data_IF_210135898481
#
_entry.id   IF_210135898481
#
_cell.length_a   1.000
_cell.length_b   1.000
_cell.length_c   1.000
_cell.angle_alpha   90.00
_cell.angle_beta   90.00
_cell.angle_gamma   90.00
#
_symmetry.space_group_name_H-M   'P 1'
#
loop_
_entity.id
_entity.type
_entity.pdbx_description
1 polymer ?
#
# COMPACT_ATOMS: atom_id res chain seq x y z
N UNK A 1 -12.30 9.20 42.92
CA UNK A 1 -11.77 10.52 42.38
C UNK A 1 -10.30 10.11 42.08
N UNK A 2 -9.19 8.98 42.50
CA UNK A 2 -8.29 8.84 41.37
C UNK A 2 -8.52 8.68 39.68
N UNK A 3 -9.97 8.09 39.99
CA UNK A 3 -9.76 7.56 38.01
C UNK A 3 -10.34 9.86 37.40
N UNK A 4 -11.04 10.15 38.14
CA UNK A 4 -10.89 11.59 37.95
C UNK A 4 -9.78 12.60 37.84
N UNK A 5 -8.58 11.96 38.76
CA UNK A 5 -7.36 12.75 38.24
C UNK A 5 -6.55 12.47 37.25
N UNK A 6 -6.89 11.22 36.91
CA UNK A 6 -6.05 10.96 35.77
C UNK A 6 -6.71 11.32 34.24
N UNK A 7 -7.93 11.39 34.19
CA UNK A 7 -8.75 12.13 33.18
C UNK A 7 -8.37 13.60 33.32
N UNK A 8 -8.35 14.20 34.13
CA UNK A 8 -8.14 15.25 34.01
C UNK A 8 -6.54 15.74 34.01
N UNK A 9 -5.42 14.67 34.04
CA UNK A 9 -4.05 14.74 33.93
C UNK A 9 -3.65 14.56 32.51
N UNK A 10 -4.79 13.69 31.41
CA UNK A 10 -4.91 13.19 30.25
C UNK A 10 -5.40 14.42 29.87
N UNK A 11 -5.99 14.85 30.17
CA UNK A 11 -6.81 16.61 29.56
C UNK A 11 -5.27 17.48 29.70
N UNK A 12 -5.41 17.63 30.37
CA UNK A 12 -3.93 19.05 30.49
C UNK A 12 -2.55 18.11 29.94
N UNK A 13 -2.31 17.03 29.32
CA UNK A 13 -1.11 16.57 28.95
C UNK A 13 -1.60 16.49 27.36
N UNK A 14 -2.94 16.50 27.00
CA UNK A 14 -3.69 16.81 25.86
C UNK A 14 -3.35 18.41 25.37
N UNK A 15 -4.05 19.24 26.07
CA UNK A 15 -3.78 20.61 25.87
C UNK A 15 -2.45 21.35 25.53
N UNK A 16 -1.51 20.62 26.30
CA UNK A 16 -0.01 21.37 26.31
C UNK A 16 0.34 20.44 25.10
N UNK A 17 0.66 19.45 24.33
CA UNK A 17 1.13 18.86 23.22
C UNK A 17 -0.19 19.44 22.72
N UNK A 18 -0.86 19.65 22.54
CA UNK A 18 -1.87 20.54 21.48
C UNK A 18 -1.28 21.56 21.29
N UNK A 19 -1.06 22.75 22.29
CA UNK A 19 -0.52 23.71 22.38
C UNK A 19 0.89 24.02 21.54
N UNK A 20 1.30 23.05 21.35
CA UNK A 20 2.79 22.73 21.43
C UNK A 20 3.21 22.44 19.93
N UNK A 21 2.52 21.42 19.40
CA UNK A 21 2.28 21.42 18.00
C UNK A 21 1.33 22.71 17.16
N UNK A 22 0.71 23.31 17.76
CA UNK A 22 0.03 24.20 17.25
C UNK A 22 0.88 25.44 17.13
N UNK A 23 1.96 25.85 17.50
CA UNK A 23 2.99 26.79 18.03
C UNK A 23 3.95 26.26 16.43
N UNK A 24 4.14 25.09 16.39
CA UNK A 24 5.15 24.63 15.45
C UNK A 24 4.12 24.54 14.23
N UNK A 25 3.20 24.49 14.14
CA UNK A 25 2.63 24.26 12.83
C UNK A 25 2.49 26.04 12.17
N UNK A 26 2.19 26.65 12.97
CA UNK A 26 1.78 28.10 12.63
C UNK A 26 2.78 29.19 13.09
N UNK A 27 3.72 29.26 13.76
CA UNK A 27 4.48 29.84 13.85
C UNK A 27 6.17 29.35 13.41
N UNK A 28 5.98 28.85 12.60
CA UNK A 28 7.29 28.02 12.01
C UNK A 28 8.89 28.56 12.03
N UNK A 29 8.55 29.56 12.22
CA UNK A 29 10.56 30.05 12.27
C UNK A 29 10.85 30.59 13.65
N UNK A 30 10.14 31.56 14.54
CA UNK A 30 10.55 32.22 15.55
C UNK A 30 10.86 31.92 16.94
N UNK A 31 9.46 31.19 17.12
CA UNK A 31 9.61 30.73 18.85
C UNK A 31 10.15 29.51 19.45
N UNK A 32 10.69 28.96 18.64
CA UNK A 32 11.44 27.34 18.71
C UNK A 32 12.60 27.33 18.40
N UNK A 33 13.40 28.02 17.65
CA UNK A 33 14.21 28.26 16.69
C UNK A 33 15.46 28.16 17.54
N UNK A 34 15.44 27.99 18.62
CA UNK A 34 16.67 27.51 20.10
C UNK A 34 16.93 26.40 20.52
N UNK A 35 15.22 25.71 20.04
CA UNK A 35 14.84 23.78 20.78
C UNK A 35 14.93 23.51 19.62
N UNK A 36 14.55 23.75 17.78
CA UNK A 36 15.02 23.20 16.93
C UNK A 36 16.49 23.41 16.76
N UNK A 37 17.09 21.86 17.63
CA UNK A 37 18.36 21.19 16.79
C UNK A 37 18.50 21.47 15.09
N UNK A 38 19.45 21.96 14.85
CA UNK A 38 19.76 22.51 13.21
C UNK A 38 19.53 20.82 12.54
N UNK A 39 17.94 20.75 12.41
CA UNK A 39 18.42 19.43 11.35
C UNK A 39 19.38 20.20 10.35
N UNK A 40 20.57 19.34 10.39
CA UNK A 40 22.05 19.22 9.54
C UNK A 40 21.44 19.97 8.19
N UNK A 41 21.45 20.41 7.24
CA UNK A 41 21.73 20.26 6.17
C UNK A 41 22.03 19.73 5.35
N UNK A 42 21.93 18.10 5.57
CA UNK A 42 21.95 17.15 5.00
C UNK A 42 20.18 16.04 4.66
N UNK A 43 20.00 16.73 3.17
CA UNK A 43 19.34 16.04 2.37
C UNK A 43 18.81 14.53 2.73
N UNK A 44 19.62 13.73 3.15
CA UNK A 44 19.41 12.18 3.53
C UNK A 44 18.50 12.13 4.42
N UNK A 45 18.60 13.23 5.50
CA UNK A 45 18.10 12.97 6.93
C UNK A 45 16.76 13.74 6.82
N UNK A 46 16.00 14.11 5.76
CA UNK A 46 14.87 14.95 5.62
C UNK A 46 14.01 14.12 5.53
N UNK A 47 12.97 14.16 6.01
CA UNK A 47 11.26 13.75 5.64
C UNK A 47 10.79 14.64 4.27
N UNK A 48 11.16 15.52 4.28
CA UNK A 48 10.86 16.86 3.08
C UNK A 48 11.29 16.63 1.83
N UNK A 49 12.48 16.82 2.20
CA UNK A 49 14.19 16.98 0.76
C UNK A 49 14.28 15.79 0.37
N UNK A 50 14.11 15.26 -0.77
CA UNK A 50 14.76 13.78 -1.07
C UNK A 50 16.19 14.19 -1.91
N UNK A 51 16.73 13.27 -1.50
CA UNK A 51 18.38 13.21 -2.26
C UNK A 51 18.21 12.37 -3.40
N UNK A 52 19.05 13.22 -4.74
CA UNK A 52 19.10 12.59 -6.26
C UNK A 52 19.21 10.86 -5.61
N UNK A 53 19.75 10.27 -4.91
CA UNK A 53 20.10 8.77 -4.80
C UNK A 53 19.03 8.55 -4.09
N UNK A 54 18.26 8.87 -3.36
CA UNK A 54 16.70 8.06 -3.05
C UNK A 54 15.88 8.37 -4.18
N UNK A 55 15.73 9.27 -4.42
CA UNK A 55 14.77 9.44 -5.52
C UNK A 55 14.95 8.54 -7.15
N UNK A 56 16.37 8.03 -7.45
CA UNK A 56 16.52 7.36 -8.17
C UNK A 56 16.27 5.35 -7.85
N UNK A 57 16.66 5.41 -6.01
CA UNK A 57 16.02 4.25 -5.79
C UNK A 57 14.77 4.36 -5.45
N UNK A 58 13.84 5.17 -5.28
CA UNK A 58 12.05 5.10 -5.92
C UNK A 58 11.57 4.52 -6.79
N UNK A 59 12.47 4.98 -8.02
CA UNK A 59 11.85 4.90 -8.93
C UNK A 59 11.87 3.17 -9.37
N UNK A 60 13.27 2.32 -8.79
CA UNK A 60 13.96 1.43 -9.24
C UNK A 60 12.70 0.04 -8.62
N UNK A 61 12.82 1.01 -7.14
CA UNK A 61 11.71 -0.33 -6.51
C UNK A 61 10.39 -0.03 -6.88
N UNK A 62 9.94 1.05 -7.26
CA UNK A 62 8.64 1.24 -8.05
C UNK A 62 8.69 0.15 -9.03
N UNK A 63 9.31 0.36 -10.24
CA UNK A 63 9.50 -0.48 -11.47
C UNK A 63 9.34 -2.03 -10.99
N UNK A 64 10.21 -2.32 -10.06
CA UNK A 64 10.21 -4.08 -9.39
C UNK A 64 9.12 -4.26 -8.79
N UNK A 65 8.24 -3.74 -8.49
CA UNK A 65 6.77 -3.80 -7.47
C UNK A 65 5.97 -4.06 -8.71
N UNK A 66 5.93 -2.77 -9.70
CA UNK A 66 4.77 -2.67 -10.13
C UNK A 66 5.21 -3.80 -11.57
N UNK A 67 6.70 -3.90 -12.33
CA UNK A 67 6.96 -5.03 -13.06
C UNK A 67 6.16 -6.55 -12.23
N UNK A 68 6.53 -6.55 -11.36
CA UNK A 68 6.23 -7.90 -10.61
C UNK A 68 4.60 -8.32 -9.81
N UNK A 69 3.95 -7.03 -9.98
CA UNK A 69 2.20 -7.34 -9.58
C UNK A 69 2.17 -7.37 -11.46
N UNK A 70 2.44 -6.82 -12.19
CA UNK A 70 2.05 -7.03 -13.83
C UNK A 70 2.02 -8.21 -14.40
N UNK A 71 3.68 -8.99 -14.18
CA UNK A 71 3.80 -10.24 -14.61
C UNK A 71 2.81 -11.64 -13.36
N UNK A 72 2.80 -11.61 -12.27
CA UNK A 72 2.12 -12.45 -11.84
C UNK A 72 0.37 -11.85 -12.39
N UNK A 73 -0.36 -10.95 -12.18
CA UNK A 73 -1.69 -10.86 -13.47
C UNK A 73 -1.45 -11.45 -14.55
N UNK A 74 -0.70 -11.01 -15.47
CA UNK A 74 -0.85 -12.28 -16.44
C UNK A 74 -0.36 -13.56 -17.07
N UNK A 75 0.49 -14.02 -15.65
CA UNK A 75 0.61 -15.04 -15.51
C UNK A 75 -0.90 -16.12 -15.20
N UNK A 76 -1.33 -15.41 -13.88
CA UNK A 76 -3.05 -15.86 -13.26
C UNK A 76 -3.58 -15.76 -14.88
N UNK A 77 -3.68 -14.90 -15.56
CA UNK A 77 -4.56 -14.86 -16.48
C UNK A 77 -4.32 -15.85 -17.28
N UNK A 78 -3.43 -16.46 -17.77
CA UNK A 78 -2.70 -17.08 -18.42
C UNK A 78 -3.17 -18.55 -18.09
N UNK A 79 -3.20 -18.76 -16.94
CA UNK A 79 -3.44 -20.22 -16.19
C UNK A 79 -4.57 -20.50 -16.68
N UNK A 80 -4.94 -19.38 -16.19
CA UNK A 80 -7.12 -19.17 -15.94
C UNK A 80 -7.18 -19.83 -17.66
N UNK A 81 -7.09 -18.91 -18.91
CA UNK A 81 -7.44 -19.15 -20.22
C UNK A 81 -7.15 -20.53 -20.42
N UNK A 82 -5.82 -21.23 -20.04
CA UNK A 82 -5.76 -22.58 -20.07
C UNK A 82 -6.89 -23.63 -20.00
N UNK A 83 -7.08 -23.29 -18.57
CA UNK A 83 -8.15 -23.61 -17.56
C UNK A 83 -9.18 -23.93 -18.02
N UNK A 84 -9.81 -22.77 -19.00
CA UNK A 84 -11.04 -22.46 -19.41
C UNK A 84 -11.08 -23.11 -20.86
N UNK A 85 -9.84 -23.37 -21.61
CA UNK A 85 -9.55 -23.97 -22.68
C UNK A 85 -9.93 -25.58 -22.72
N UNK A 86 -8.79 -26.01 -21.57
CA UNK A 86 -9.24 -27.24 -21.19
C UNK A 86 -10.67 -28.05 -21.07
N UNK A 87 -11.00 -27.04 -20.03
CA UNK A 87 -13.13 -27.22 -19.90
C UNK A 87 -13.82 -27.07 -20.86
N UNK A 88 -13.27 -26.22 -21.67
CA UNK A 88 -14.07 -26.13 -23.24
C UNK A 88 -14.31 -27.37 -24.10
N UNK A 89 -12.95 -28.19 -24.04
CA UNK A 89 -12.71 -29.46 -24.95
C UNK A 89 -13.21 -30.27 -24.08
N UNK A 90 -13.26 -30.54 -23.20
CA UNK A 90 -14.11 -31.91 -22.33
C UNK A 90 -15.49 -31.72 -22.33
N UNK A 91 -16.14 -30.61 -22.44
CA UNK A 91 -17.68 -30.11 -22.68
C UNK A 91 -17.86 -30.54 -23.77
N UNK A 92 -17.03 -30.47 -25.33
CA UNK A 92 -17.20 -30.56 -26.49
C UNK A 92 -17.98 -32.03 -26.29
N UNK A 93 -16.68 -32.79 -26.13
CA UNK A 93 -16.27 -34.26 -26.27
C UNK A 93 -17.39 -35.11 -25.68
N UNK A 94 -17.94 -34.54 -24.51
CA UNK A 94 -19.11 -35.00 -23.73
C UNK A 94 -20.31 -35.02 -23.85
N UNK A 95 -20.38 -33.96 -24.73
CA UNK A 95 -21.81 -33.60 -25.95
C UNK A 95 -22.07 -34.57 -26.89
N UNK A 96 -20.75 -34.89 -27.62
CA UNK A 96 -20.70 -35.68 -28.73
C UNK A 96 -20.91 -37.39 -28.49
N UNK A 97 -20.55 -37.76 -27.18
CA UNK A 97 -20.61 -39.00 -27.10
C UNK A 97 -21.77 -39.35 -26.22
N UNK A 98 -22.82 -38.45 -25.92
CA UNK A 98 -24.11 -38.02 -25.43
C UNK A 98 -25.13 -38.32 -26.98
N UNK A 99 -24.82 -37.54 -27.80
CA UNK A 99 -25.36 -37.25 -28.78
C UNK A 99 -25.84 -38.83 -29.81
N UNK A 100 -23.99 -39.25 -29.85
CA UNK A 100 -24.16 -40.81 -30.13
C UNK A 100 -24.77 -41.54 -29.69
N UNK A 101 -25.15 -42.00 -28.46
CA UNK A 101 -25.49 -42.68 -27.10
C UNK A 101 -26.72 -43.06 -27.84
N UNK A 102 -27.93 -41.94 -27.54
CA UNK A 102 -28.87 -41.17 -27.82
C UNK A 102 -29.67 -41.83 -29.11
N UNK A 103 -28.07 -41.67 -30.36
CA UNK A 103 -28.76 -42.30 -31.64
C UNK A 103 -29.08 -43.63 -31.54
N UNK A 104 -28.11 -44.32 -31.51
CA UNK A 104 -27.86 -45.85 -31.08
C UNK A 104 -29.25 -46.56 -30.76
N UNK A 105 -29.63 -46.01 -29.21
CA UNK A 105 -30.96 -46.40 -28.61
C UNK A 105 -32.28 -46.14 -29.47
N UNK A 106 -32.30 -45.44 -30.45
CA UNK A 106 -33.49 -45.72 -31.57
C UNK A 106 -33.47 -45.79 -32.75
#
# INVERSE_FOLDING_TARGET
>A
MRQFSIFVGLILLLIIGGSITYQVAYNGEDSLASLAVQQVDDPEGSTVLVAPSQAALLVIIGGVVFGGMLSMGIGLAVVMWFLDRSLHQIRAESSDEGETAVAKQA
#
